data_IF_263000047032
#
_entry.id   IF_263000047032
#
_cell.length_a   1.000
_cell.length_b   1.000
_cell.length_c   1.000
_cell.angle_alpha   90.00
_cell.angle_beta   90.00
_cell.angle_gamma   90.00
#
_symmetry.space_group_name_H-M   'P 1'
#
loop_
_entity.id
_entity.type
_entity.pdbx_description
1 polymer ?
#
# COMPACT_ATOMS: atom_id res chain seq x y z
N UNK A 1 5.56 16.29 1.41
CA UNK A 1 6.99 16.83 1.26
C UNK A 1 7.20 18.35 1.13
N UNK A 2 8.20 19.42 2.08
CA UNK A 2 8.58 20.27 1.74
C UNK A 2 9.06 20.55 0.79
N UNK A 3 8.80 21.35 -0.38
CA UNK A 3 9.83 21.79 -1.40
C UNK A 3 11.20 22.18 -1.06
N UNK A 4 11.72 22.73 0.44
CA UNK A 4 12.87 23.11 0.45
C UNK A 4 13.81 21.70 1.09
N UNK A 5 13.41 20.11 1.25
CA UNK A 5 13.73 18.99 1.58
C UNK A 5 14.51 18.76 0.23
N UNK A 6 14.03 18.97 -1.07
CA UNK A 6 14.54 18.37 -2.02
C UNK A 6 15.11 19.52 -2.52
N UNK A 7 15.48 20.49 -2.37
CA UNK A 7 16.53 21.52 -2.57
C UNK A 7 17.58 20.91 -1.84
N UNK A 8 17.75 21.13 -0.41
CA UNK A 8 18.61 20.17 0.23
C UNK A 8 19.40 19.03 -0.15
N UNK A 9 18.42 18.11 -0.49
CA UNK A 9 18.85 16.87 -1.45
C UNK A 9 19.92 16.99 -2.69
N UNK A 10 19.52 18.17 -3.28
CA UNK A 10 19.96 18.03 -4.32
C UNK A 10 20.99 18.85 -4.04
N UNK A 11 21.24 19.39 -3.28
CA UNK A 11 22.71 20.05 -2.70
C UNK A 11 23.83 18.85 -2.65
N UNK A 12 23.41 17.76 -2.31
CA UNK A 12 24.18 16.63 -2.16
C UNK A 12 24.95 15.87 -3.23
N UNK A 13 23.96 15.83 -4.40
CA UNK A 13 24.53 15.23 -5.36
C UNK A 13 25.97 14.64 -5.59
N UNK A 14 26.53 13.67 -5.94
CA UNK A 14 27.86 13.57 -6.13
C UNK A 14 28.78 13.13 -5.37
N UNK A 15 28.29 13.83 -3.79
CA UNK A 15 28.60 13.39 -2.42
C UNK A 15 28.55 12.12 -2.20
N UNK A 16 29.73 11.13 -1.73
CA UNK A 16 29.12 10.39 -0.67
C UNK A 16 28.96 10.95 0.53
N UNK A 17 27.67 9.97 1.20
CA UNK A 17 26.68 10.83 2.54
C UNK A 17 27.24 9.57 3.69
N UNK A 18 27.49 9.51 4.80
CA UNK A 18 27.53 8.69 6.03
C UNK A 18 25.90 8.44 6.19
N UNK A 19 25.40 7.40 6.89
CA UNK A 19 24.30 7.18 7.46
C UNK A 19 23.28 8.19 8.60
N UNK A 20 24.04 8.87 8.49
CA UNK A 20 23.61 10.05 9.71
C UNK A 20 23.65 11.53 9.03
N UNK A 21 24.02 11.58 7.81
CA UNK A 21 23.85 12.63 6.90
C UNK A 21 22.95 12.27 5.88
N UNK A 22 22.35 10.97 5.62
CA UNK A 22 21.49 10.37 4.75
C UNK A 22 19.87 10.53 5.58
N UNK A 23 19.95 10.28 6.82
CA UNK A 23 18.59 10.29 8.00
C UNK A 23 18.70 11.93 8.24
N UNK A 24 19.37 12.44 8.53
CA UNK A 24 19.39 14.12 8.50
C UNK A 24 18.57 14.69 7.59
N UNK A 25 18.77 13.89 6.32
CA UNK A 25 18.00 14.75 4.76
C UNK A 25 17.27 13.61 4.63
N UNK A 26 16.90 13.26 5.16
CA UNK A 26 14.97 11.89 5.34
C UNK A 26 14.78 11.17 4.13
N UNK A 27 16.64 10.76 3.66
CA UNK A 27 16.85 9.99 2.57
C UNK A 27 16.38 8.59 2.74
N UNK A 28 16.53 8.39 4.02
CA UNK A 28 16.27 7.17 5.16
C UNK A 28 15.37 7.15 6.09
N UNK A 29 14.88 5.76 6.54
CA UNK A 29 14.46 6.32 7.61
C UNK A 29 14.60 6.36 9.20
N UNK A 30 15.89 5.56 9.49
CA UNK A 30 17.05 5.35 10.23
C UNK A 30 18.15 4.96 9.99
N UNK A 31 18.93 6.03 11.11
CA UNK A 31 20.03 5.31 10.65
C UNK A 31 21.09 4.63 12.24
N UNK A 32 20.41 3.51 12.17
CA UNK A 32 20.98 2.52 13.08
C UNK A 32 22.22 2.53 13.20
N UNK A 33 23.00 2.23 14.67
CA UNK A 33 24.34 2.22 14.59
C UNK A 33 23.96 0.46 14.98
N UNK A 34 25.83 -0.29 14.72
CA UNK A 34 25.85 -1.90 15.01
C UNK A 34 25.45 -2.12 15.99
N UNK A 35 24.89 -1.56 16.89
CA UNK A 35 24.40 -2.51 18.52
C UNK A 35 23.02 -2.79 18.59
N UNK A 36 22.44 -1.34 17.60
CA UNK A 36 21.05 -1.53 17.54
C UNK A 36 20.83 -2.43 16.24
N UNK A 37 21.04 -2.59 15.55
CA UNK A 37 20.55 -2.82 14.03
C UNK A 37 19.89 -4.28 13.70
N UNK A 38 20.49 -5.76 14.55
CA UNK A 38 20.25 -6.94 14.42
C UNK A 38 18.83 -6.56 14.92
N UNK A 39 18.43 -5.72 16.12
CA UNK A 39 17.50 -6.06 17.11
C UNK A 39 16.15 -4.74 16.67
N UNK A 40 16.32 -3.85 16.56
CA UNK A 40 14.89 -3.10 15.70
C UNK A 40 15.17 -3.61 14.35
N UNK A 41 15.86 -4.02 13.18
CA UNK A 41 15.49 -4.74 12.03
C UNK A 41 14.51 -5.51 12.54
N UNK A 42 14.95 -6.95 13.45
CA UNK A 42 14.46 -7.62 13.36
C UNK A 42 13.02 -7.41 14.03
N UNK A 43 12.70 -6.62 15.02
CA UNK A 43 11.68 -5.92 15.38
C UNK A 43 10.61 -5.62 14.14
N UNK A 44 10.79 -4.67 13.30
CA UNK A 44 10.24 -4.23 12.26
C UNK A 44 9.81 -4.87 11.07
N UNK A 45 10.49 -6.37 11.21
CA UNK A 45 9.61 -7.98 10.48
C UNK A 45 8.85 -8.60 11.18
N UNK A 46 9.25 -8.91 12.52
CA UNK A 46 8.29 -9.14 13.38
C UNK A 46 6.77 -8.88 13.58
N UNK A 47 7.31 -7.54 13.34
CA UNK A 47 5.98 -6.22 14.01
C UNK A 47 5.02 -6.23 12.38
N UNK A 48 5.89 -6.02 11.29
CA UNK A 48 5.17 -6.48 9.98
C UNK A 48 4.73 -7.85 9.69
N UNK A 49 5.12 -9.06 10.40
CA UNK A 49 4.53 -10.33 9.99
C UNK A 49 3.18 -10.23 10.70
N UNK A 50 2.67 -9.84 12.28
CA UNK A 50 2.10 -9.58 13.00
C UNK A 50 0.85 -9.21 12.61
N UNK A 51 0.76 -8.03 11.77
CA UNK A 51 -0.33 -7.21 11.43
C UNK A 51 -1.15 -7.99 10.58
N UNK A 52 -2.37 -7.49 10.74
CA UNK A 52 -3.11 -7.91 9.69
C UNK A 52 -3.06 -7.68 8.23
N UNK A 53 -2.43 -8.30 6.78
CA UNK A 53 -1.80 -7.97 5.60
C UNK A 53 -2.90 -7.43 4.86
N UNK A 54 -4.10 -7.36 5.63
CA UNK A 54 -5.45 -6.74 4.95
C UNK A 54 -5.38 -5.51 4.77
N UNK A 55 -5.01 -4.96 6.20
CA UNK A 55 -4.79 -3.70 6.86
C UNK A 55 -3.51 -2.85 6.37
N UNK A 56 -2.57 -3.55 6.36
CA UNK A 56 -1.10 -3.27 6.13
C UNK A 56 -0.94 -3.13 4.11
N UNK A 57 -1.59 -3.23 3.90
CA UNK A 57 -1.83 -3.27 2.17
C UNK A 57 -2.59 -2.32 1.84
N UNK A 58 -3.78 -1.55 3.11
CA UNK A 58 -4.59 -0.63 2.60
C UNK A 58 -3.89 0.78 3.04
N UNK A 59 -3.15 0.49 4.32
CA UNK A 59 -2.33 1.70 4.56
C UNK A 59 -1.20 1.82 4.20
N UNK A 60 -0.22 1.10 3.48
CA UNK A 60 0.12 1.54 2.17
C UNK A 60 0.16 1.72 0.65
N UNK A 61 -1.14 1.16 0.47
CA UNK A 61 -1.88 2.54 -0.69
C UNK A 61 -2.24 3.94 -0.52
N UNK A 62 -2.10 4.04 0.88
CA UNK A 62 -2.55 5.59 1.24
C UNK A 62 -1.51 6.39 1.29
N UNK A 63 -0.44 5.92 2.19
CA UNK A 63 0.69 6.29 2.34
C UNK A 63 1.99 6.23 0.78
N UNK A 64 2.16 5.82 0.16
CA UNK A 64 2.55 5.58 -0.71
C UNK A 64 1.50 6.87 -2.22
N UNK A 65 1.04 6.72 -2.19
CA UNK A 65 0.10 7.55 -2.96
C UNK A 65 -0.29 8.94 -2.37
N UNK A 66 -0.01 9.22 -1.88
CA UNK A 66 -0.24 10.37 -1.38
C UNK A 66 -0.26 12.05 -2.02
N UNK A 67 -1.97 12.19 -1.90
CA UNK A 67 -1.11 13.49 -3.18
C UNK A 67 -2.20 13.80 -4.41
N UNK A 68 -2.13 14.39 -5.52
CA UNK A 68 -2.26 14.71 -6.54
C UNK A 68 -2.64 13.24 -7.42
N UNK A 69 -4.12 12.65 -7.79
CA UNK A 69 -3.91 11.76 -8.19
C UNK A 69 -4.07 11.94 -10.25
N UNK A 70 -3.22 11.10 -10.86
CA UNK A 70 -3.70 10.44 -12.04
C UNK A 70 -4.27 10.12 -12.62
N UNK A 71 -4.25 9.63 -14.03
CA UNK A 71 -5.05 8.73 -14.50
C UNK A 71 -5.04 7.05 -13.50
N UNK A 72 -3.37 6.98 -14.06
CA UNK A 72 -3.31 5.56 -13.17
C UNK A 72 -3.49 5.30 -11.77
N UNK A 73 -3.12 6.21 -11.05
CA UNK A 73 -3.31 6.58 -9.76
C UNK A 73 -5.23 6.00 -9.33
N UNK A 74 -5.98 6.77 -10.02
CA UNK A 74 -7.49 6.06 -10.02
C UNK A 74 -7.72 4.81 -10.22
N UNK A 75 -6.75 4.11 -11.56
CA UNK A 75 -6.90 3.19 -11.92
C UNK A 75 -6.81 1.93 -10.50
N UNK A 76 -5.66 2.07 -9.97
CA UNK A 76 -4.88 1.11 -8.90
C UNK A 76 -5.27 1.97 -8.02
N UNK A 77 -5.95 3.20 -7.56
CA UNK A 77 -6.32 2.74 -6.03
C UNK A 77 -8.09 2.72 -6.32
N UNK A 78 -8.37 3.92 -6.59
CA UNK A 78 -9.87 3.88 -6.65
C UNK A 78 -11.24 2.80 -7.14
N UNK A 79 -10.18 2.72 -8.30
CA UNK A 79 -11.04 1.60 -9.31
C UNK A 79 -10.99 0.27 -8.90
N UNK A 80 -9.69 -0.38 -8.97
CA UNK A 80 -9.44 -1.51 -8.43
C UNK A 80 -9.63 -1.86 -6.89
N UNK A 81 -9.70 -0.84 -5.90
CA UNK A 81 -10.27 -0.55 -4.56
C UNK A 81 -11.35 -1.65 -4.48
N UNK A 82 -12.40 -0.33 -5.08
CA UNK A 82 -14.21 -0.92 -5.39
C UNK A 82 -14.11 -2.21 -6.32
N UNK A 83 -13.21 -2.51 -7.06
CA UNK A 83 -12.93 -4.08 -7.95
C UNK A 83 -13.03 -5.26 -6.53
N UNK A 84 -11.32 -4.71 -6.20
CA UNK A 84 -11.61 -5.84 -4.98
C UNK A 84 -12.60 -6.03 -3.74
N UNK A 85 -13.17 -5.04 -4.08
CA UNK A 85 -14.64 -5.34 -2.36
C UNK A 85 -15.71 -5.96 -3.59
N UNK A 86 -15.76 -6.19 -4.33
CA UNK A 86 -16.94 -6.40 -5.09
C UNK A 86 -16.30 -7.93 -5.42
N UNK A 87 -15.45 -8.41 -5.43
CA UNK A 87 -14.54 -9.92 -5.86
C UNK A 87 -14.73 -10.69 -4.67
N UNK A 88 -15.03 -9.59 -3.83
CA UNK A 88 -14.64 -10.73 -2.12
C UNK A 88 -16.37 -11.26 -1.62
N UNK A 89 -17.19 -10.45 -2.61
CA UNK A 89 -18.73 -11.01 -2.13
C UNK A 89 -19.50 -11.82 -2.57
N UNK A 90 -20.70 -12.36 -2.28
CA UNK A 90 -21.30 -13.41 -2.77
C UNK A 90 -21.87 -13.08 -3.64
N UNK A 91 -22.44 -12.27 -4.02
CA UNK A 91 -23.08 -11.65 -5.80
C UNK A 91 -22.04 -12.10 -6.70
N UNK A 92 -20.75 -11.68 -6.85
CA UNK A 92 -20.16 -11.97 -7.70
C UNK A 92 -19.44 -13.87 -7.96
N UNK A 93 -18.42 -13.69 -6.38
CA UNK A 93 -17.93 -15.22 -6.65
C UNK A 93 -18.66 -16.21 -5.93
N UNK A 94 -20.08 -15.83 -5.48
CA UNK A 94 -20.38 -17.10 -4.52
C UNK A 94 -20.87 -17.96 -5.26
N UNK A 95 -21.56 -19.21 -4.91
CA UNK A 95 -22.23 -20.48 -5.45
C UNK A 95 -23.58 -20.05 -6.34
N UNK A 96 -24.01 -19.04 -6.01
CA UNK A 96 -25.32 -18.34 -6.88
C UNK A 96 -25.25 -17.38 -7.43
N UNK A 97 -23.49 -16.81 -7.25
CA UNK A 97 -23.41 -15.58 -7.35
C UNK A 97 -23.08 -15.88 -9.93
N UNK A 98 -22.79 -14.06 -9.75
CA UNK A 98 -22.61 -13.83 -10.97
C UNK A 98 -21.89 -14.81 -11.95
N UNK A 99 -20.54 -15.14 -11.63
CA UNK A 99 -19.54 -15.29 -12.23
C UNK A 99 -19.72 -16.76 -12.18
N UNK A 100 -20.20 -17.63 -11.42
CA UNK A 100 -20.22 -19.20 -11.81
C UNK A 100 -22.35 -19.34 -12.42
N UNK A 101 -22.91 -18.40 -12.64
CA UNK A 101 -23.98 -18.79 -13.02
C UNK A 101 -23.57 -18.53 -14.75
N UNK A 102 -22.31 -17.92 -14.63
CA UNK A 102 -22.62 -17.68 -16.55
C UNK A 102 -22.14 -18.79 -17.20
N UNK A 103 -23.13 -18.58 -18.31
CA UNK A 103 -22.71 -20.12 -19.76
C UNK A 103 -24.11 -21.43 -19.16
N UNK A 104 -24.32 -21.39 -17.57
CA UNK A 104 -24.86 -22.31 -17.17
C UNK A 104 -26.82 -22.67 -17.66
N UNK A 105 -27.18 -21.37 -18.37
CA UNK A 105 -28.90 -21.11 -18.38
C UNK A 105 -29.30 -21.06 -17.02
N UNK A 106 -28.72 -20.29 -15.45
CA UNK A 106 -29.56 -20.44 -14.75
C UNK A 106 -29.18 -18.69 -13.90
N UNK A 107 -30.37 -18.45 -13.47
CA UNK A 107 -30.33 -16.75 -12.93
C UNK A 107 -29.51 -16.60 -11.58
N UNK A 108 -28.28 -15.83 -11.81
CA UNK A 108 -27.67 -15.46 -10.53
C UNK A 108 -28.86 -14.69 -9.37
N UNK A 109 -28.11 -15.44 -8.06
CA UNK A 109 -29.15 -14.47 -6.66
C UNK A 109 -28.37 -13.80 -6.21
N UNK A 110 -29.04 -12.59 -5.98
CA UNK A 110 -28.23 -11.04 -5.73
C UNK A 110 -29.08 -11.00 -4.41
N UNK A 111 -28.04 -10.55 -3.20
CA UNK A 111 -28.76 -10.13 -2.62
C UNK A 111 -29.05 -8.12 -3.06
N UNK A 112 -29.71 -7.52 -2.53
CA UNK A 112 -30.75 -6.65 -3.31
C UNK A 112 -30.05 -4.93 -2.23
N UNK A 113 -29.91 -5.46 -1.13
CA UNK A 113 -29.16 -4.40 0.01
C UNK A 113 -27.86 -3.77 -0.41
N UNK A 114 -28.33 -2.35 -0.14
CA UNK A 114 -27.23 -1.52 -0.87
C UNK A 114 -26.10 -1.43 0.86
N UNK A 115 -25.00 -1.01 0.54
CA UNK A 115 -23.93 -1.00 1.19
C UNK A 115 -23.65 0.32 1.25
#
# INVERSE_FOLDING_TARGET
ADPSDLERARGSIGKALDAGEAEALGLVTFALDDIDWDDEIRVFFEERASFSPDSLTGIEANLRFVGPETMESKIFARLTAWQNWIFQRPNAVGEDGALRRYGTGERPRFDMTRV
#
